data_IF_882542423187
#
_entry.id   IF_882542423187
#
_cell.length_a   1.000
_cell.length_b   1.000
_cell.length_c   1.000
_cell.angle_alpha   90.00
_cell.angle_beta   90.00
_cell.angle_gamma   90.00
#
_symmetry.space_group_name_H-M   'P 1'
#
loop_
_entity.id
_entity.type
_entity.pdbx_description
1 polymer ?
#
# COMPACT_ATOMS: atom_id res chain seq x y z
N UNK A 1 39.58 -17.49 26.78
CA UNK A 1 38.25 -17.38 26.68
C UNK A 1 37.57 -15.80 27.15
N UNK A 2 37.73 -15.60 28.20
CA UNK A 2 36.94 -13.80 28.44
C UNK A 2 37.33 -13.06 27.15
N UNK A 3 38.37 -12.96 26.43
CA UNK A 3 38.63 -11.90 25.84
C UNK A 3 38.39 -12.26 24.47
N UNK A 4 37.78 -13.81 24.23
CA UNK A 4 37.53 -14.08 23.16
C UNK A 4 35.90 -13.68 23.16
N UNK A 5 35.29 -13.96 23.95
CA UNK A 5 33.58 -13.41 24.42
C UNK A 5 33.73 -11.91 23.86
N UNK A 6 34.60 -11.08 24.53
CA UNK A 6 34.31 -10.20 23.99
C UNK A 6 34.41 -9.73 22.98
N UNK A 7 34.89 -9.78 22.13
CA UNK A 7 35.49 -9.58 20.79
C UNK A 7 33.99 -10.24 20.12
N UNK A 8 33.21 -11.38 20.40
CA UNK A 8 32.33 -12.00 19.49
C UNK A 8 31.70 -10.72 19.62
N UNK A 9 30.92 -10.62 21.48
CA UNK A 9 29.87 -9.43 21.91
C UNK A 9 29.83 -7.73 20.92
N UNK A 10 31.45 -7.34 21.28
CA UNK A 10 31.30 -5.78 20.43
C UNK A 10 31.24 -6.29 18.47
N UNK A 11 31.61 -7.41 17.89
CA UNK A 11 31.17 -7.61 16.59
C UNK A 11 29.54 -7.79 16.94
N UNK A 12 28.95 -8.52 17.50
CA UNK A 12 27.50 -8.42 17.45
C UNK A 12 26.95 -7.42 17.47
N UNK A 13 27.28 -6.67 18.52
CA UNK A 13 27.13 -4.94 18.67
C UNK A 13 27.40 -3.79 17.72
N UNK A 14 28.28 -4.12 16.80
CA UNK A 14 28.62 -3.38 16.13
C UNK A 14 27.58 -3.81 14.82
N UNK A 15 27.42 -4.85 14.61
CA UNK A 15 26.29 -5.57 13.07
C UNK A 15 24.93 -5.11 13.83
N UNK A 16 24.50 -4.98 15.32
CA UNK A 16 22.91 -4.74 15.36
C UNK A 16 22.36 -3.59 14.68
N UNK A 17 22.59 -2.56 14.37
CA UNK A 17 22.29 -1.36 13.58
C UNK A 17 22.23 -1.41 11.71
N UNK A 18 22.79 -2.67 11.43
CA UNK A 18 22.41 -3.00 10.10
C UNK A 18 21.25 -3.67 10.02
N UNK A 19 20.85 -4.38 10.81
CA UNK A 19 19.59 -5.38 11.08
C UNK A 19 18.10 -4.33 11.17
N UNK A 20 18.41 -3.05 11.38
CA UNK A 20 17.03 -2.24 11.86
C UNK A 20 16.52 -1.95 10.47
N UNK A 21 17.34 -1.54 9.67
CA UNK A 21 17.28 -0.66 8.47
C UNK A 21 16.51 -1.79 7.15
N UNK A 22 15.87 -2.79 7.60
CA UNK A 22 15.42 -3.88 7.00
C UNK A 22 13.59 -3.76 7.29
N UNK A 23 13.52 -3.13 8.14
CA UNK A 23 12.08 -2.96 8.57
C UNK A 23 10.87 -1.63 8.19
N UNK A 24 11.82 -1.04 7.60
CA UNK A 24 10.42 -0.33 7.20
C UNK A 24 9.98 -0.20 6.07
N UNK A 25 8.33 -0.25 5.94
CA UNK A 25 7.33 -0.58 5.06
C UNK A 25 7.56 -0.50 3.53
N UNK A 26 7.39 -0.59 2.23
CA UNK A 26 7.97 -0.81 0.91
C UNK A 26 6.94 0.50 0.78
N UNK A 27 6.02 1.20 0.66
CA UNK A 27 5.56 2.36 0.08
C UNK A 27 6.11 3.35 1.05
N UNK A 28 6.87 3.10 2.25
CA UNK A 28 6.84 4.25 2.95
C UNK A 28 8.31 5.08 2.20
N UNK A 29 9.32 4.45 1.77
CA UNK A 29 10.43 4.59 1.34
C UNK A 29 10.05 5.43 0.27
N UNK A 30 9.39 4.78 -0.63
CA UNK A 30 8.78 5.73 -2.03
C UNK A 30 8.13 7.34 -1.55
N UNK A 31 7.13 7.09 -0.76
CA UNK A 31 6.44 8.07 0.48
C UNK A 31 7.00 9.09 0.27
N UNK A 32 8.15 8.65 0.97
CA UNK A 32 9.28 9.34 1.99
C UNK A 32 10.12 10.02 0.81
N UNK A 33 10.68 9.25 -0.24
CA UNK A 33 11.69 9.86 -1.39
C UNK A 33 11.06 11.08 -2.72
N UNK A 34 9.43 10.72 -2.43
CA UNK A 34 8.69 11.31 -3.27
C UNK A 34 7.84 12.66 -2.92
N UNK A 35 7.49 12.98 -1.33
CA UNK A 35 7.00 13.71 -0.53
C UNK A 35 7.24 14.88 -0.87
N UNK A 36 6.96 16.43 -1.48
CA UNK A 36 7.16 17.59 -1.48
C UNK A 36 7.62 17.85 -2.87
N UNK A 37 8.34 16.87 -3.51
CA UNK A 37 8.34 16.93 -4.95
C UNK A 37 7.80 17.31 -5.96
N UNK A 38 8.05 17.76 -7.08
CA UNK A 38 6.94 18.86 -7.82
C UNK A 38 6.66 17.76 -8.94
N UNK A 39 5.29 18.26 -9.14
CA UNK A 39 4.20 17.19 -9.71
C UNK A 39 3.73 16.14 -9.21
N UNK A 40 4.52 15.73 -7.91
CA UNK A 40 3.83 15.01 -6.93
C UNK A 40 2.77 15.13 -5.87
N UNK A 41 1.41 14.53 -5.71
CA UNK A 41 0.79 14.91 -4.67
C UNK A 41 0.73 13.72 -3.80
N UNK A 42 0.90 13.87 -2.31
CA UNK A 42 1.14 13.01 -1.53
C UNK A 42 -0.35 12.90 -0.18
N UNK A 43 -1.04 11.75 -0.18
CA UNK A 43 -1.86 11.97 0.89
C UNK A 43 -1.26 10.68 2.31
N UNK A 44 -1.30 11.08 3.18
CA UNK A 44 -1.26 9.84 4.05
C UNK A 44 -2.55 9.79 5.25
N UNK A 45 -3.26 8.81 5.27
CA UNK A 45 -4.70 8.47 5.99
C UNK A 45 -4.45 7.66 7.05
N UNK A 46 -4.10 8.36 8.12
CA UNK A 46 -3.55 7.47 9.41
C UNK A 46 -5.58 6.43 9.94
N UNK A 47 -5.25 5.44 10.68
CA UNK A 47 -6.21 4.74 11.00
C UNK A 47 -7.20 5.75 11.86
N UNK A 48 -6.51 7.07 12.61
CA UNK A 48 -7.93 7.84 14.10
C UNK A 48 -8.31 8.38 12.48
N UNK A 49 -8.03 8.63 11.07
CA UNK A 49 -9.22 9.22 10.76
C UNK A 49 -10.02 8.78 10.03
N UNK A 50 -9.40 7.24 9.60
CA UNK A 50 -10.95 6.32 8.97
C UNK A 50 -11.83 5.87 10.31
N UNK A 51 -11.50 5.96 11.54
CA UNK A 51 -12.29 6.45 12.77
C UNK A 51 -13.22 6.75 13.14
N UNK A 52 -12.38 8.31 12.37
CA UNK A 52 -13.69 9.41 12.69
C UNK A 52 -14.49 9.81 11.73
N UNK A 53 -13.97 9.25 10.24
CA UNK A 53 -15.25 9.55 8.94
C UNK A 53 -16.39 7.96 9.22
N UNK A 54 -15.76 6.91 9.61
CA UNK A 54 -17.19 5.81 10.39
C UNK A 54 -17.71 6.23 11.75
N UNK A 55 -17.38 7.31 12.43
CA UNK A 55 -17.83 7.77 13.35
C UNK A 55 -19.17 9.22 12.58
N UNK A 56 -18.75 9.65 11.77
CA UNK A 56 -19.61 10.60 10.82
C UNK A 56 -20.32 9.72 10.08
N UNK A 57 -19.94 8.76 9.21
CA UNK A 57 -20.81 7.98 8.62
C UNK A 57 -22.12 6.91 8.86
N UNK A 58 -21.69 6.35 10.34
CA UNK A 58 -22.33 5.62 11.26
C UNK A 58 -23.61 5.95 11.62
N UNK A 59 -24.54 5.88 10.55
CA UNK A 59 -26.40 5.46 11.01
C UNK A 59 -26.25 4.22 11.48
N UNK A 60 -26.98 3.72 12.41
CA UNK A 60 -26.93 3.01 13.47
C UNK A 60 -27.36 1.37 13.19
N UNK A 61 -26.54 1.06 12.23
CA UNK A 61 -26.69 -0.52 11.23
C UNK A 61 -25.20 -1.17 11.74
N UNK A 62 -25.65 -2.60 11.59
CA UNK A 62 -24.98 -3.59 11.56
C UNK A 62 -23.75 -3.97 10.71
N UNK A 63 -23.79 -2.96 9.88
CA UNK A 63 -22.19 -2.73 8.71
C UNK A 63 -21.54 -1.87 9.27
N UNK A 64 -21.79 -1.03 9.87
CA UNK A 64 -20.94 -0.45 10.98
C UNK A 64 -19.69 -0.70 11.94
N UNK A 65 -20.41 -2.00 12.47
CA UNK A 65 -19.15 -2.93 13.07
C UNK A 65 -18.29 -3.68 12.16
N UNK A 66 -19.05 -4.13 11.45
CA UNK A 66 -18.06 -5.09 10.06
C UNK A 66 -17.03 -4.28 9.38
N UNK A 67 -17.35 -2.93 9.53
CA UNK A 67 -16.29 -1.52 9.21
C UNK A 67 -15.55 -1.24 9.77
N UNK A 68 -15.55 -0.87 11.02
CA UNK A 68 -15.08 -1.18 12.28
C UNK A 68 -13.67 -2.28 12.62
N UNK A 69 -14.01 -3.69 12.32
CA UNK A 69 -12.95 -4.46 12.67
C UNK A 69 -12.43 -4.53 11.29
N UNK A 70 -12.80 -3.68 10.10
CA UNK A 70 -11.55 -3.67 8.91
C UNK A 70 -10.51 -2.60 9.46
N UNK A 71 -10.86 -1.62 9.80
CA UNK A 71 -10.26 -0.42 10.39
C UNK A 71 -8.98 -0.54 11.68
N UNK A 72 -9.45 -1.48 12.74
CA UNK A 72 -8.98 -1.74 13.81
C UNK A 72 -7.95 -2.62 13.62
N UNK A 73 -7.27 -3.11 12.20
CA UNK A 73 -6.59 -4.12 11.90
C UNK A 73 -6.03 -3.06 10.58
N UNK A 74 -5.84 -2.11 10.15
CA UNK A 74 -5.34 -1.12 9.24
C UNK A 74 -4.59 -0.07 10.27
N UNK A 75 -3.32 0.23 9.63
CA UNK A 75 -2.59 1.04 10.36
C UNK A 75 -3.12 2.60 9.20
N UNK A 76 -2.98 2.30 8.24
CA UNK A 76 -3.57 3.93 7.08
C UNK A 76 -3.14 3.24 6.40
N UNK A 77 -3.39 4.13 5.21
CA UNK A 77 -3.62 4.36 4.08
C UNK A 77 -2.73 5.48 3.30
N UNK A 78 -1.47 5.22 2.14
CA UNK A 78 -0.81 6.27 1.66
C UNK A 78 -1.74 6.06 -0.03
N UNK A 79 -1.38 7.64 -0.42
CA UNK A 79 -1.64 8.08 -1.42
C UNK A 79 -0.54 8.53 -2.32
N UNK A 80 -0.05 8.01 -3.35
CA UNK A 80 1.08 8.97 -4.11
C UNK A 80 0.59 9.14 -5.87
N UNK A 81 0.29 10.49 -5.72
CA UNK A 81 -0.21 10.60 -7.56
C UNK A 81 1.01 11.19 -7.80
N UNK A 82 1.42 11.03 -9.40
CA UNK A 82 2.52 11.65 -10.01
C UNK A 82 1.98 12.14 -11.44
N UNK A 83 2.01 13.63 -11.17
CA UNK A 83 1.35 14.20 -13.00
C UNK A 83 2.76 14.66 -13.54
N UNK A 84 3.08 13.93 -14.47
CA UNK A 84 4.13 14.38 -15.55
C UNK A 84 4.10 15.53 -16.45
N UNK A 85 4.43 16.98 -15.24
CA UNK A 85 4.63 18.21 -17.01
C UNK A 85 5.32 17.59 -18.19
N UNK A 86 4.72 18.23 -18.95
CA UNK A 86 5.52 18.31 -20.63
C UNK A 86 6.97 18.58 -20.36
N UNK A 87 7.91 17.41 -20.56
CA UNK A 87 9.53 17.41 -20.53
C UNK A 87 9.99 16.42 -19.54
N UNK A 88 8.70 16.01 -18.75
CA UNK A 88 9.21 14.95 -17.52
C UNK A 88 9.68 13.36 -17.95
N UNK A 89 10.55 12.87 -17.71
CA UNK A 89 11.10 11.66 -17.66
C UNK A 89 10.40 10.74 -16.59
N UNK A 90 8.63 10.43 -16.77
CA UNK A 90 7.77 9.60 -16.39
C UNK A 90 8.09 7.70 -16.47
N UNK A 91 8.87 7.54 -17.88
CA UNK A 91 9.51 6.03 -17.90
C UNK A 91 10.34 6.19 -16.38
N UNK A 92 11.20 7.15 -16.29
CA UNK A 92 12.34 6.82 -14.71
C UNK A 92 11.25 7.19 -13.58
N UNK A 93 10.58 8.02 -13.51
CA UNK A 93 10.00 7.41 -11.91
C UNK A 93 9.11 6.20 -12.44
N UNK A 94 8.23 5.92 -13.42
CA UNK A 94 7.66 4.61 -13.29
C UNK A 94 8.72 3.53 -12.97
N UNK A 95 9.53 3.56 -13.94
CA UNK A 95 10.72 2.19 -13.43
C UNK A 95 11.50 2.32 -11.92
N UNK A 96 11.45 3.34 -11.24
CA UNK A 96 12.13 3.38 -10.32
C UNK A 96 11.13 3.05 -9.13
N UNK A 97 9.73 3.58 -9.14
CA UNK A 97 8.63 2.85 -8.61
C UNK A 97 8.59 1.01 -8.51
N UNK A 98 8.76 0.70 -9.95
CA UNK A 98 8.62 -1.16 -10.08
C UNK A 98 9.77 -1.50 -9.45
N UNK A 99 10.80 -0.95 -9.54
CA UNK A 99 12.46 -1.39 -9.27
C UNK A 99 11.95 -1.31 -7.56
N UNK A 100 11.35 -0.27 -6.60
CA UNK A 100 11.12 -0.78 -5.52
C UNK A 100 10.55 -1.70 -4.84
N UNK A 101 9.52 -1.77 -5.30
CA UNK A 101 8.20 -2.75 -5.51
C UNK A 101 9.04 -4.08 -5.79
N UNK A 102 9.80 -4.45 -6.68
CA UNK A 102 10.22 -5.87 -6.92
C UNK A 102 10.85 -5.94 -5.82
N UNK A 103 12.44 -4.88 -5.33
CA UNK A 103 13.48 -5.22 -4.04
C UNK A 103 12.50 -5.70 -2.81
N UNK A 104 11.14 -5.01 -2.72
CA UNK A 104 10.21 -5.22 -1.50
C UNK A 104 9.47 -6.28 -1.79
N UNK A 105 9.35 -7.58 -2.10
CA UNK A 105 8.82 -8.80 -2.55
C UNK A 105 7.47 -8.44 -2.79
N UNK A 106 7.22 -7.80 -2.94
CA UNK A 106 5.45 -8.09 -3.59
C UNK A 106 5.38 -8.80 -4.73
N UNK A 107 3.92 -9.30 -4.41
CA UNK A 107 3.69 -10.35 -5.53
C UNK A 107 1.96 -9.59 -6.33
N UNK A 108 2.23 -10.13 -7.23
CA UNK A 108 1.03 -9.71 -8.26
C UNK A 108 -0.07 -10.48 -7.79
N UNK A 109 -1.31 -9.68 -7.45
CA UNK A 109 -2.63 -10.41 -7.49
C UNK A 109 -3.58 -10.38 -8.69
N UNK A 110 -3.38 -9.16 -9.48
CA UNK A 110 -4.32 -9.07 -10.81
C UNK A 110 -3.54 -7.76 -11.33
N UNK A 111 -4.38 -7.61 -12.45
CA UNK A 111 -3.94 -7.00 -13.55
C UNK A 111 -5.31 -6.57 -14.11
N UNK A 112 -5.61 -4.86 -14.04
CA UNK A 112 -6.70 -5.24 -14.71
C UNK A 112 -6.59 -4.10 -16.10
N UNK A 113 -6.73 -3.87 -17.31
CA UNK A 113 -6.57 -3.19 -18.26
C UNK A 113 -7.78 -2.88 -18.94
N UNK A 114 -8.28 -1.59 -18.59
CA UNK A 114 -9.37 -0.83 -19.26
C UNK A 114 -9.06 0.00 -20.85
N UNK A 115 -9.93 1.18 -21.41
CA UNK A 115 -9.66 1.60 -22.64
C UNK A 115 -8.93 2.82 -21.91
N UNK A 116 -7.86 3.11 -21.86
CA UNK A 116 -7.07 4.14 -21.36
C UNK A 116 -6.37 4.59 -20.07
N UNK A 117 -6.64 2.83 -19.51
CA UNK A 117 -6.11 2.89 -17.94
C UNK A 117 -5.89 0.87 -17.43
N UNK A 118 -4.40 1.27 -17.45
CA UNK A 118 -3.92 -0.31 -16.43
C UNK A 118 -3.71 0.06 -14.91
N UNK A 119 -4.50 -1.32 -13.99
CA UNK A 119 -4.35 -1.28 -12.59
C UNK A 119 -3.58 -2.51 -12.63
N UNK A 120 -2.51 -2.29 -11.52
CA UNK A 120 -1.92 -3.76 -11.11
C UNK A 120 -2.24 -3.50 -9.47
N UNK A 121 -2.63 -4.71 -9.27
CA UNK A 121 -3.06 -5.03 -8.01
C UNK A 121 -1.75 -6.01 -6.75
N UNK A 122 -1.27 -5.49 -5.83
CA UNK A 122 -0.20 -6.50 -5.73
C UNK A 122 -0.15 -6.66 -3.67
N UNK A 123 0.39 -7.47 -3.39
CA UNK A 123 0.28 -7.74 -2.47
C UNK A 123 2.14 -7.97 -1.68
N UNK A 124 1.98 -7.48 -0.32
CA UNK A 124 3.32 -8.18 0.34
C UNK A 124 2.73 -8.88 1.45
N UNK A 125 3.68 -10.21 1.98
CA UNK A 125 3.28 -10.64 2.83
C UNK A 125 4.27 -10.92 4.33
N UNK A 126 4.34 -11.59 5.18
CA UNK A 126 5.24 -11.42 6.23
C UNK A 126 4.29 -13.45 6.80
N UNK A 127 4.66 -14.02 6.54
CA UNK A 127 4.53 -15.36 6.71
C UNK A 127 3.75 -15.53 6.31
N UNK A 128 1.93 -15.54 6.66
CA UNK A 128 0.97 -16.06 6.05
C UNK A 128 0.20 -14.62 6.08
N UNK A 129 0.26 -13.36 6.71
CA UNK A 129 -0.49 -12.66 6.93
C UNK A 129 0.06 -11.63 5.34
N UNK A 130 -0.86 -10.95 4.89
CA UNK A 130 -0.84 -9.94 4.11
C UNK A 130 -0.81 -8.65 4.75
N UNK A 131 0.38 -8.14 4.30
CA UNK A 131 0.67 -6.88 5.71
C UNK A 131 0.74 -5.73 4.55
N UNK A 132 0.36 -5.48 3.53
CA UNK A 132 0.51 -4.75 2.28
C UNK A 132 -0.17 -4.65 1.26
N UNK A 133 -1.73 -4.28 1.05
CA UNK A 133 -2.18 -3.86 -0.49
C UNK A 133 -2.16 -2.66 -1.22
N UNK A 134 -1.23 -3.15 -2.02
CA UNK A 134 -1.09 -2.00 -3.22
C UNK A 134 -1.79 -2.22 -4.49
N UNK A 135 -2.24 -0.54 -4.72
CA UNK A 135 -2.89 -0.42 -5.92
C UNK A 135 -2.17 0.53 -7.18
N UNK A 136 -1.41 0.15 -8.08
CA UNK A 136 -0.72 1.02 -9.16
C UNK A 136 -2.23 1.11 -10.25
N UNK A 137 -2.44 2.68 -10.44
CA UNK A 137 -3.29 3.40 -11.39
C UNK A 137 -2.18 3.89 -12.29
N UNK A 138 -2.06 3.53 -13.74
CA UNK A 138 -1.22 4.23 -14.90
C UNK A 138 -2.36 4.34 -16.01
N UNK A 139 -2.50 5.56 -16.40
CA UNK A 139 -2.73 6.15 -17.52
C UNK A 139 -1.92 5.99 -18.79
N UNK A 140 -2.84 5.04 -20.02
CA UNK A 140 -2.48 4.61 -21.07
C UNK A 140 -1.24 6.02 -21.83
N UNK A 141 -1.66 7.31 -21.58
CA UNK A 141 -0.57 8.16 -22.11
C UNK A 141 0.56 8.46 -21.66
N UNK A 142 0.81 7.63 -20.35
CA UNK A 142 1.51 7.47 -19.22
C UNK A 142 2.26 9.10 -18.68
N UNK A 143 0.70 9.92 -18.58
CA UNK A 143 1.28 11.21 -17.76
C UNK A 143 0.75 10.90 -16.69
N UNK A 144 -0.54 9.93 -15.70
CA UNK A 144 -0.32 9.92 -14.07
C UNK A 144 0.26 8.25 -14.30
N UNK A 145 0.61 8.44 -12.67
CA UNK A 145 0.97 7.73 -12.31
C UNK A 145 0.33 7.31 -10.61
N UNK A 146 -0.55 6.64 -9.90
CA UNK A 146 -1.31 6.72 -9.07
C UNK A 146 -0.76 5.65 -8.14
N UNK A 147 -0.69 5.77 -6.91
CA UNK A 147 0.18 4.37 -5.64
C UNK A 147 -1.10 4.87 -4.86
N UNK A 148 -1.97 3.61 -4.58
CA UNK A 148 -2.50 3.37 -3.11
C UNK A 148 -2.13 2.66 -2.71
N UNK A 149 -1.15 2.65 -1.01
CA UNK A 149 -0.99 1.58 -0.49
C UNK A 149 -1.98 1.44 1.12
N UNK A 150 -2.66 0.65 1.21
CA UNK A 150 -2.65 -0.04 2.34
C UNK A 150 -2.19 -0.68 3.13
N UNK A 151 -1.39 -0.35 4.73
CA UNK A 151 -0.42 -1.65 5.40
C UNK A 151 -1.26 -1.52 6.87
N UNK A 152 -1.17 -2.80 6.98
CA UNK A 152 -1.22 -3.06 8.65
C UNK A 152 -1.41 -5.00 8.71
N UNK A 153 -2.27 -5.24 9.31
CA UNK A 153 -2.38 -6.59 9.06
C UNK A 153 -4.15 -6.50 8.29
N UNK A 154 -4.22 -6.94 7.29
CA UNK A 154 -4.79 -6.86 5.76
C UNK A 154 -5.87 -7.99 5.52
N UNK A 155 -6.68 -7.61 5.88
CA UNK A 155 -8.25 -8.84 5.59
C UNK A 155 -8.95 -8.39 4.14
N UNK A 156 -8.54 -9.16 2.84
CA UNK A 156 -9.44 -8.52 1.68
C UNK A 156 -10.62 -8.72 1.53
N UNK A 157 -11.14 -9.43 2.51
CA UNK A 157 -12.83 -9.89 3.02
C UNK A 157 -12.91 -7.71 3.48
N UNK A 158 -12.18 -7.55 4.45
CA UNK A 158 -12.54 -6.41 5.36
C UNK A 158 -12.34 -5.20 4.05
N UNK A 159 -11.35 -5.50 3.31
CA UNK A 159 -10.80 -3.89 2.18
C UNK A 159 -12.37 -3.90 1.25
N UNK A 160 -12.91 -5.17 0.11
CA UNK A 160 -13.65 -5.00 -0.09
C UNK A 160 -15.12 -4.63 0.29
N UNK A 161 -15.28 -4.59 1.53
CA UNK A 161 -16.32 -3.95 2.41
C UNK A 161 -16.14 -2.60 2.50
N UNK A 162 -14.87 -2.09 2.50
CA UNK A 162 -14.60 -0.31 2.72
C UNK A 162 -15.01 0.09 1.22
N UNK A 163 -14.45 -0.33 0.12
CA UNK A 163 -15.03 0.14 -1.33
C UNK A 163 -16.20 -0.07 -1.51
N UNK A 164 -17.06 -0.25 -0.52
CA UNK A 164 -18.73 -0.58 -1.08
C UNK A 164 -18.67 0.64 -0.19
N UNK A 165 -18.61 1.40 1.05
CA UNK A 165 -18.49 2.55 1.92
C UNK A 165 -18.07 3.91 1.07
N UNK A 166 -16.94 3.55 0.82
CA UNK A 166 -16.26 4.55 -0.10
C UNK A 166 -15.93 4.81 -1.47
N UNK A 167 -16.63 5.45 -2.23
CA UNK A 167 -16.38 5.47 -3.64
C UNK A 167 -15.17 5.66 -4.07
N UNK A 168 -14.45 5.02 -4.29
CA UNK A 168 -12.75 5.31 -4.54
C UNK A 168 -12.88 4.85 -6.30
N UNK A 169 -12.41 5.55 -7.25
CA UNK A 169 -12.47 5.35 -8.54
C UNK A 169 -11.39 4.26 -8.49
N UNK A 170 -11.37 3.09 -8.95
CA UNK A 170 -10.47 2.00 -9.39
C UNK A 170 -10.59 0.74 -8.34
N UNK A 171 -11.67 0.66 -7.36
CA UNK A 171 -11.97 -0.56 -6.62
C UNK A 171 -13.35 -1.23 -7.11
N UNK A 172 -13.74 -0.87 -7.78
CA UNK A 172 -14.86 -1.62 -8.71
C UNK A 172 -14.44 -2.92 -8.71
N UNK A 173 -13.51 -2.92 -9.61
CA UNK A 173 -12.85 -4.10 -10.02
C UNK A 173 -12.81 -5.44 -8.75
N UNK A 174 -12.16 -4.99 -8.12
CA UNK A 174 -12.10 -5.61 -6.47
C UNK A 174 -13.24 -6.42 -5.81
N UNK A 175 -14.21 -5.45 -6.19
CA UNK A 175 -15.93 -6.10 -5.80
C UNK A 175 -16.39 -7.01 -6.93
N UNK A 176 -15.91 -6.91 -8.14
CA UNK A 176 -16.43 -7.94 -9.03
C UNK A 176 -15.41 -9.44 -9.13
N UNK A 177 -14.32 -9.44 -8.36
CA UNK A 177 -13.31 -10.27 -8.27
C UNK A 177 -14.37 -11.41 -6.97
N UNK A 178 -14.26 -10.12 -5.89
CA UNK A 178 -14.94 -11.32 -4.71
C UNK A 178 -16.47 -11.47 -4.75
N UNK A 179 -17.36 -11.20 -5.88
CA UNK A 179 -18.55 -11.83 -6.52
C UNK A 179 -18.22 -12.99 -7.03
N UNK A 180 -17.36 -12.97 -7.99
CA UNK A 180 -16.69 -14.53 -8.69
C UNK A 180 -16.40 -15.72 -7.58
N UNK A 181 -15.25 -15.25 -6.84
CA UNK A 181 -14.90 -16.01 -5.76
C UNK A 181 -16.04 -16.30 -4.65
N UNK A 182 -17.00 -16.01 -4.44
CA UNK A 182 -18.70 -15.99 -3.75
C UNK A 182 -19.16 -16.77 -4.40
N UNK A 183 -19.24 -17.13 -5.80
CA UNK A 183 -20.29 -17.88 -6.28
C UNK A 183 -19.66 -19.71 -7.24
N UNK A 184 -18.36 -19.71 -6.74
CA UNK A 184 -17.30 -20.69 -6.81
C UNK A 184 -17.46 -21.34 -5.13
#
# INVERSE_FOLDING_TARGET
MKKLIIKITAITLLLFPMMLSAQTSSIEDLYEKYVGEDGVTSVNISREMFRLMMAFDAGTSEDAKAAQDVIDNLNGLKILTYDARKGDEFSTFKAEVYDILKKKKFSELMTVQEEGQKIDFMIRKKGEDIIELLLIANENDDRELAIISFFGIIDLNAISKLSQSVQISGMENLRKMKKDLDNH
#
